data_IF_131831227280
#
_entry.id   IF_131831227280
#
_cell.length_a   1.000
_cell.length_b   1.000
_cell.length_c   1.000
_cell.angle_alpha   90.00
_cell.angle_beta   90.00
_cell.angle_gamma   90.00
#
_symmetry.space_group_name_H-M   'P 1'
#
loop_
_entity.id
_entity.type
_entity.pdbx_description
1 polymer ?
#
# COMPACT_ATOMS: atom_id res chain seq x y z
N UNK A 1 -2.57 -8.77 24.38
CA UNK A 1 -1.92 -9.07 22.83
C UNK A 1 -0.54 -8.83 23.84
N UNK A 2 -0.18 -7.71 24.09
CA UNK A 2 1.41 -7.28 24.77
C UNK A 2 1.74 -8.05 25.48
N UNK A 3 1.26 -8.73 26.38
CA UNK A 3 1.83 -9.87 26.95
C UNK A 3 2.41 -11.36 26.28
N UNK A 4 1.80 -11.18 25.36
CA UNK A 4 2.19 -12.35 24.41
C UNK A 4 3.43 -12.31 24.10
N UNK A 5 4.00 -11.00 23.49
CA UNK A 5 5.62 -11.10 22.78
C UNK A 5 6.34 -10.66 24.21
N UNK A 6 5.66 -9.95 25.25
CA UNK A 6 6.73 -9.90 26.55
C UNK A 6 6.71 -10.94 27.38
N UNK A 7 6.14 -11.97 27.05
CA UNK A 7 6.42 -13.30 27.50
C UNK A 7 7.52 -14.71 26.78
N UNK A 8 8.19 -14.00 26.16
CA UNK A 8 8.22 -14.82 24.98
C UNK A 8 10.14 -14.80 25.76
N UNK A 9 10.72 -15.97 25.60
CA UNK A 9 12.11 -16.33 26.01
C UNK A 9 13.15 -15.98 25.34
N UNK A 10 13.83 -15.88 25.68
CA UNK A 10 15.87 -15.70 24.87
C UNK A 10 15.68 -16.74 23.72
N UNK A 11 15.36 -18.25 24.06
CA UNK A 11 15.32 -19.34 23.48
C UNK A 11 14.38 -19.40 22.71
N UNK A 12 12.89 -19.14 22.32
CA UNK A 12 11.62 -18.94 22.28
C UNK A 12 11.97 -18.20 20.95
N UNK A 13 12.47 -16.37 20.90
CA UNK A 13 13.39 -15.63 20.15
C UNK A 13 14.20 -16.24 19.13
N UNK A 14 14.74 -16.49 19.40
CA UNK A 14 16.00 -17.53 18.58
C UNK A 14 15.47 -18.16 17.70
N UNK A 15 14.23 -19.11 18.10
CA UNK A 15 13.69 -19.89 17.43
C UNK A 15 12.44 -18.89 15.85
N UNK A 16 12.44 -17.64 16.43
CA UNK A 16 11.28 -17.56 15.82
C UNK A 16 11.92 -15.79 14.78
N UNK A 17 12.28 -16.53 13.94
CA UNK A 17 13.33 -15.19 13.01
C UNK A 17 12.64 -14.18 12.85
N UNK A 18 10.90 -14.44 12.37
CA UNK A 18 10.49 -13.45 12.34
C UNK A 18 10.18 -11.98 13.18
N UNK A 19 9.80 -12.71 14.60
CA UNK A 19 9.67 -11.44 15.57
C UNK A 19 11.34 -11.60 16.28
N UNK A 20 12.09 -11.48 16.16
CA UNK A 20 13.53 -11.02 16.26
C UNK A 20 13.82 -10.38 15.07
N UNK A 21 13.38 -10.81 13.53
CA UNK A 21 13.50 -10.08 12.75
C UNK A 21 12.60 -8.21 12.51
N UNK A 22 11.50 -8.18 13.49
CA UNK A 22 10.52 -7.47 13.83
C UNK A 22 11.28 -6.55 15.30
N UNK A 23 11.78 -6.94 16.08
CA UNK A 23 12.36 -6.20 17.19
C UNK A 23 13.27 -5.84 16.63
N UNK A 24 14.52 -6.17 16.04
CA UNK A 24 15.29 -5.44 15.21
C UNK A 24 15.19 -4.16 14.60
N UNK A 25 14.36 -4.69 13.85
CA UNK A 25 13.86 -3.31 12.88
C UNK A 25 13.28 -1.75 13.95
N UNK A 26 12.12 -2.55 14.61
CA UNK A 26 11.61 -1.52 15.47
C UNK A 26 12.38 -1.00 16.78
N UNK A 27 13.60 -1.41 16.88
CA UNK A 27 14.45 -1.23 17.96
C UNK A 27 15.65 0.02 17.15
N UNK A 28 15.53 -0.14 15.92
CA UNK A 28 16.98 0.79 14.87
C UNK A 28 15.82 1.81 14.50
N UNK A 29 14.43 1.56 14.16
CA UNK A 29 13.39 2.92 13.90
C UNK A 29 13.35 3.88 15.17
N UNK A 30 13.06 2.99 16.10
CA UNK A 30 12.47 3.48 17.21
C UNK A 30 14.13 4.70 17.94
N UNK A 31 15.00 4.27 18.08
CA UNK A 31 16.14 4.68 18.51
C UNK A 31 16.59 6.18 17.40
N UNK A 32 15.94 6.26 16.64
CA UNK A 32 16.17 7.60 15.73
C UNK A 32 15.11 8.24 15.37
N UNK A 33 14.07 7.78 16.23
CA UNK A 33 12.41 8.55 15.41
C UNK A 33 12.50 9.66 16.62
N UNK A 34 12.68 10.65 15.58
CA UNK A 34 11.81 12.63 16.28
C UNK A 34 12.91 12.90 16.93
N UNK A 35 13.98 12.80 17.57
CA UNK A 35 14.53 13.07 18.52
C UNK A 35 15.10 14.30 19.28
N UNK A 36 14.86 15.17 18.01
CA UNK A 36 14.48 16.87 17.81
C UNK A 36 13.17 17.01 18.47
N UNK A 37 12.36 16.61 18.91
CA UNK A 37 10.79 16.45 19.25
C UNK A 37 11.10 16.50 20.98
N UNK A 38 10.98 17.01 22.02
CA UNK A 38 11.05 17.59 23.38
C UNK A 38 10.69 16.14 23.94
N UNK A 39 9.49 15.47 23.53
CA UNK A 39 8.14 14.18 23.72
C UNK A 39 9.63 12.84 24.15
N UNK A 40 10.70 12.84 22.78
CA UNK A 40 11.23 12.05 22.43
C UNK A 40 12.66 11.93 22.65
N UNK A 41 13.29 13.02 23.07
CA UNK A 41 14.59 14.04 23.79
C UNK A 41 15.19 13.36 24.82
N UNK A 42 16.53 12.91 24.49
CA UNK A 42 17.05 12.60 25.76
C UNK A 42 17.31 11.06 26.00
N UNK A 43 18.05 10.68 26.57
CA UNK A 43 18.25 9.21 26.89
C UNK A 43 17.75 8.46 27.92
N UNK A 44 17.05 7.62 27.47
CA UNK A 44 16.26 6.49 28.15
C UNK A 44 15.10 7.17 27.85
N UNK A 45 14.80 7.90 26.97
CA UNK A 45 13.25 8.30 26.75
C UNK A 45 11.98 7.30 27.02
N UNK A 46 11.02 7.54 28.50
CA UNK A 46 9.70 6.33 28.45
C UNK A 46 8.90 7.38 26.97
N UNK A 47 8.74 7.86 26.32
CA UNK A 47 8.19 7.60 24.75
C UNK A 47 8.86 7.19 24.05
N UNK A 48 9.70 6.83 23.91
CA UNK A 48 10.79 5.75 22.96
C UNK A 48 10.37 4.42 23.56
N UNK A 49 10.48 4.14 25.04
CA UNK A 49 9.73 2.69 24.82
C UNK A 49 8.57 2.27 25.04
N UNK A 50 7.57 3.36 25.09
CA UNK A 50 6.17 3.46 24.60
C UNK A 50 6.12 3.45 23.24
N UNK A 51 6.97 3.78 22.51
CA UNK A 51 7.07 3.17 20.69
C UNK A 51 7.55 1.90 20.28
N UNK A 52 8.44 1.55 21.32
CA UNK A 52 8.69 0.15 21.05
C UNK A 52 7.45 -1.06 21.53
N UNK A 53 7.00 -0.65 22.31
CA UNK A 53 5.91 -1.32 23.48
C UNK A 53 4.30 -1.47 22.08
N UNK A 54 4.22 -0.24 21.50
CA UNK A 54 3.11 -0.20 21.05
C UNK A 54 3.35 -1.03 19.41
N UNK A 55 4.63 -0.85 18.71
CA UNK A 55 5.50 -1.64 17.38
C UNK A 55 4.93 -2.80 17.87
N UNK A 56 6.06 -3.42 18.80
CA UNK A 56 5.57 -4.78 19.10
C UNK A 56 4.46 -5.42 19.40
N UNK A 57 3.44 -4.67 20.34
CA UNK A 57 2.09 -5.16 20.37
C UNK A 57 1.13 -5.31 19.21
N UNK A 58 1.47 -4.45 18.16
CA UNK A 58 1.27 -4.30 16.67
C UNK A 58 1.39 -5.54 15.88
N UNK A 59 2.82 -5.84 16.56
CA UNK A 59 3.17 -7.05 15.40
C UNK A 59 2.20 -8.52 15.94
N UNK A 60 2.09 -9.02 17.36
CA UNK A 60 1.54 -9.47 17.63
C UNK A 60 -0.61 -9.57 17.24
N UNK A 61 -1.00 -8.56 16.87
CA UNK A 61 -1.69 -8.08 16.37
C UNK A 61 -2.08 -8.52 15.31
N UNK A 62 -1.11 -8.30 13.85
CA UNK A 62 -1.44 -8.52 12.80
C UNK A 62 0.17 -9.06 12.33
N UNK A 63 0.62 -10.30 13.11
CA UNK A 63 1.29 -10.83 12.35
C UNK A 63 2.33 -11.18 11.19
N UNK A 64 1.22 -11.23 10.40
CA UNK A 64 2.01 -11.61 9.08
C UNK A 64 2.56 -10.18 8.17
N UNK A 65 2.49 -9.06 8.71
CA UNK A 65 2.87 -7.42 8.06
C UNK A 65 3.90 -7.31 9.23
N UNK A 66 3.37 -7.79 10.27
CA UNK A 66 4.37 -7.27 11.57
C UNK A 66 5.31 -5.78 11.50
N UNK A 67 6.22 -5.98 11.24
CA UNK A 67 6.57 -4.20 11.57
C UNK A 67 7.37 -3.97 10.08
N UNK A 68 6.96 -2.59 9.40
CA UNK A 68 7.96 -2.55 8.15
C UNK A 68 8.84 -0.95 8.35
N UNK A 69 9.61 -0.88 8.17
CA UNK A 69 10.25 0.43 7.95
C UNK A 69 9.34 1.40 7.96
N UNK A 70 9.16 2.87 8.69
CA UNK A 70 8.43 3.65 8.99
C UNK A 70 7.29 3.76 9.28
N UNK A 71 6.89 2.60 9.61
CA UNK A 71 5.74 2.46 10.70
C UNK A 71 5.71 2.75 12.19
N UNK A 72 7.06 3.17 12.78
CA UNK A 72 7.71 4.74 13.92
C UNK A 72 7.11 5.72 13.72
N UNK A 73 7.35 6.10 12.19
CA UNK A 73 6.76 7.40 11.80
C UNK A 73 5.43 8.03 12.12
N UNK A 74 4.72 7.30 11.47
CA UNK A 74 3.16 6.84 11.85
C UNK A 74 2.54 7.02 13.33
N UNK A 75 3.37 6.34 13.76
CA UNK A 75 3.08 5.97 15.72
C UNK A 75 3.52 7.32 15.74
N UNK A 76 4.21 7.74 16.06
CA UNK A 76 5.08 9.11 16.67
C UNK A 76 4.45 10.13 16.75
N UNK A 77 3.42 11.12 15.91
CA UNK A 77 2.72 11.90 16.59
C UNK A 77 1.26 11.15 17.00
N UNK A 78 0.92 10.23 16.67
CA UNK A 78 -0.41 9.55 17.65
C UNK A 78 -0.22 9.31 19.29
N UNK A 79 0.98 8.90 19.22
CA UNK A 79 1.67 9.06 20.78
C UNK A 79 1.72 9.82 21.48
N UNK A 80 2.35 11.20 20.32
CA UNK A 80 2.46 12.22 20.96
C UNK A 80 1.41 13.14 21.63
N UNK A 81 0.24 12.99 21.08
CA UNK A 81 -1.31 13.33 21.19
C UNK A 81 -1.94 12.61 22.59
N UNK A 82 -1.95 11.19 22.08
CA UNK A 82 -2.59 10.77 22.69
C UNK A 82 -2.00 9.93 23.94
N UNK A 83 -0.83 10.31 24.09
CA UNK A 83 -0.39 10.46 25.99
C UNK A 83 -0.89 9.18 26.44
N UNK A 84 -1.15 7.99 25.60
CA UNK A 84 -1.43 6.75 26.96
C UNK A 84 -1.32 5.62 25.76
N UNK A 85 -0.18 4.45 26.28
CA UNK A 85 -0.44 3.65 25.60
C UNK A 85 -1.39 2.42 24.88
N UNK A 86 -2.40 2.35 25.69
CA UNK A 86 -3.71 1.85 25.06
C UNK A 86 -4.10 2.48 23.97
N UNK A 87 -4.73 3.56 24.23
CA UNK A 87 -5.49 4.37 22.77
C UNK A 87 -4.75 4.92 22.03
N UNK A 88 -3.62 4.72 22.22
CA UNK A 88 -2.48 5.19 21.15
C UNK A 88 -2.23 3.84 20.19
N UNK A 89 -2.24 2.55 20.69
CA UNK A 89 -2.66 1.12 20.39
C UNK A 89 -3.48 1.44 18.96
N UNK A 90 -5.21 1.34 19.92
CA UNK A 90 -5.94 1.62 18.79
C UNK A 90 -6.13 2.56 17.88
N UNK A 91 -5.57 3.85 18.24
CA UNK A 91 -5.49 4.82 17.29
C UNK A 91 -4.91 4.69 16.18
N UNK A 92 -3.56 3.99 16.31
CA UNK A 92 -2.30 3.10 15.87
C UNK A 92 -3.21 2.02 14.76
N UNK A 93 -3.93 1.37 15.45
CA UNK A 93 -4.43 0.19 14.53
C UNK A 93 -5.47 0.85 13.45
N UNK A 94 -6.44 2.13 14.28
CA UNK A 94 -7.23 2.61 13.18
C UNK A 94 -6.45 3.59 11.90
N UNK A 95 -5.18 3.70 12.09
CA UNK A 95 -4.50 4.78 10.94
C UNK A 95 -3.87 3.47 10.00
N UNK A 96 -3.51 2.43 10.58
CA UNK A 96 -3.16 0.96 10.09
C UNK A 96 -4.18 0.97 9.13
N UNK A 97 -5.54 0.74 9.17
CA UNK A 97 -6.66 0.29 8.40
C UNK A 97 -6.69 1.05 7.58
N UNK A 98 -6.48 2.29 7.13
CA UNK A 98 -6.32 3.23 6.05
C UNK A 98 -5.06 3.05 5.15
N UNK A 99 -3.56 2.61 5.60
CA UNK A 99 -2.34 2.22 5.03
C UNK A 99 -1.45 1.62 4.95
N UNK A 100 -2.05 0.52 5.20
CA UNK A 100 -1.59 -1.13 6.41
C UNK A 100 -1.10 -1.93 4.25
N UNK A 101 -1.66 -1.48 3.38
CA UNK A 101 -1.26 -1.99 1.81
C UNK A 101 -0.21 -1.33 1.39
N UNK A 102 0.12 -0.04 1.78
CA UNK A 102 1.28 0.74 2.08
C UNK A 102 2.24 -0.11 2.41
N UNK A 103 2.27 -1.40 3.13
CA UNK A 103 3.29 -1.80 3.55
C UNK A 103 3.67 -3.06 3.22
N UNK A 104 2.61 -3.59 2.77
CA UNK A 104 2.60 -4.80 2.04
C UNK A 104 4.13 -5.06 1.02
N UNK A 105 4.57 -6.11 1.11
CA UNK A 105 5.59 -6.87 0.43
C UNK A 105 5.41 -6.88 -1.09
N UNK A 106 4.17 -6.89 -2.01
CA UNK A 106 3.82 -6.88 -2.99
C UNK A 106 4.05 -5.46 -3.97
N UNK A 107 3.83 -4.61 -2.29
CA UNK A 107 3.93 -3.13 -3.20
C UNK A 107 2.70 -2.49 -3.85
N UNK A 108 1.31 -3.19 -4.39
CA UNK A 108 0.68 -3.17 -5.04
C UNK A 108 0.02 -1.79 -4.69
N UNK A 109 -0.25 -1.76 -3.67
CA UNK A 109 -1.10 -0.36 -2.93
C UNK A 109 -0.15 0.94 -3.38
N UNK A 110 1.03 1.08 -3.04
CA UNK A 110 1.92 2.00 -3.33
C UNK A 110 2.05 2.19 -5.11
N UNK A 111 2.14 1.02 -5.74
CA UNK A 111 2.31 1.39 -7.19
C UNK A 111 0.59 2.10 -7.64
N UNK A 112 -0.40 1.37 -6.95
CA UNK A 112 -1.53 2.20 -7.21
C UNK A 112 -1.97 3.60 -7.27
N UNK A 113 -1.39 3.62 -5.39
CA UNK A 113 -1.54 5.29 -5.51
C UNK A 113 -0.45 5.59 -6.66
N UNK A 114 0.49 5.51 -7.09
CA UNK A 114 1.62 6.08 -7.69
C UNK A 114 0.56 6.46 -9.34
N UNK A 115 -0.02 5.53 -9.56
CA UNK A 115 -0.68 5.48 -10.87
C UNK A 115 -1.83 6.32 -10.69
N UNK A 116 -2.78 6.23 -9.78
CA UNK A 116 -3.57 7.54 -9.20
C UNK A 116 -3.26 8.62 -9.25
N UNK A 117 -2.25 8.77 -8.95
CA UNK A 117 -1.37 10.69 -8.74
C UNK A 117 -0.90 10.81 -10.09
N UNK A 118 -0.69 9.69 -10.87
CA UNK A 118 0.10 10.10 -12.18
C UNK A 118 -1.56 10.48 -13.07
N UNK A 119 -2.42 9.97 -12.78
CA UNK A 119 -3.87 9.92 -13.54
C UNK A 119 -4.50 11.14 -13.34
N UNK A 120 -4.24 11.77 -11.72
CA UNK A 120 -5.12 12.65 -11.66
C UNK A 120 -4.39 14.35 -12.15
N UNK A 121 -2.66 14.07 -12.39
CA UNK A 121 -1.53 14.76 -12.41
C UNK A 121 -1.88 14.88 -14.14
N UNK A 122 -1.81 13.95 -14.86
CA UNK A 122 -2.02 14.14 -16.58
C UNK A 122 -3.18 14.81 -16.80
N UNK A 123 -4.38 14.78 -16.28
CA UNK A 123 -5.44 15.72 -16.35
C UNK A 123 -5.13 17.27 -15.62
N UNK A 124 -4.69 17.44 -14.69
CA UNK A 124 -4.70 19.01 -14.02
C UNK A 124 -3.39 19.41 -14.95
N UNK A 125 -2.16 19.14 -15.03
CA UNK A 125 -1.17 19.31 -16.33
C UNK A 125 -0.37 18.47 -16.82
N UNK A 126 -1.06 18.13 -18.17
CA UNK A 126 -0.30 17.29 -19.17
C UNK A 126 1.11 17.71 -19.17
N UNK A 127 1.68 19.12 -19.89
CA UNK A 127 3.00 19.57 -19.82
C UNK A 127 3.99 19.41 -18.81
N UNK A 128 3.75 19.19 -17.77
CA UNK A 128 4.31 18.77 -16.32
C UNK A 128 4.84 17.30 -17.02
N UNK A 129 3.65 16.41 -17.18
CA UNK A 129 3.43 14.87 -17.30
C UNK A 129 4.90 14.62 -17.98
N UNK A 130 4.56 15.26 -19.84
CA UNK A 130 5.49 14.70 -20.64
C UNK A 130 6.46 15.36 -20.76
N UNK A 131 7.11 16.23 -19.20
CA UNK A 131 8.27 16.56 -18.93
C UNK A 131 8.68 15.56 -18.22
N UNK A 132 8.01 14.83 -17.19
CA UNK A 132 8.49 14.16 -15.87
C UNK A 132 8.84 12.47 -17.12
N UNK A 133 7.79 12.30 -17.88
CA UNK A 133 8.07 11.36 -18.71
C UNK A 133 9.69 11.51 -19.49
N UNK A 134 9.79 12.80 -20.22
CA UNK A 134 11.02 12.79 -20.62
C UNK A 134 12.36 12.76 -20.17
N UNK A 135 12.32 12.80 -18.61
CA UNK A 135 13.17 13.04 -17.68
C UNK A 135 13.85 11.75 -17.04
N UNK A 136 12.72 10.69 -17.25
CA UNK A 136 12.75 8.61 -17.33
C UNK A 136 11.97 9.24 -15.50
N UNK A 137 10.98 10.11 -15.24
CA UNK A 137 10.47 10.25 -14.07
C UNK A 137 8.77 10.17 -14.14
N UNK A 138 8.11 9.83 -15.25
CA UNK A 138 6.73 9.74 -15.09
C UNK A 138 6.57 8.70 -14.00
N UNK A 139 7.07 7.89 -13.51
CA UNK A 139 6.76 6.72 -12.47
C UNK A 139 6.21 6.99 -11.33
N UNK A 140 6.84 8.84 -11.18
CA UNK A 140 6.76 9.43 -9.91
C UNK A 140 7.47 8.86 -8.18
N UNK A 141 8.80 8.04 -8.16
CA UNK A 141 8.89 7.18 -7.88
C UNK A 141 9.68 8.28 -6.29
N UNK A 142 9.91 9.58 -6.76
CA UNK A 142 10.30 10.60 -5.54
C UNK A 142 9.42 11.02 -5.15
N UNK A 143 8.26 10.31 -5.13
CA UNK A 143 6.60 10.74 -3.90
C UNK A 143 6.50 9.41 -3.59
N UNK A 144 7.53 8.49 -3.69
CA UNK A 144 7.08 6.69 -2.81
C UNK A 144 7.14 7.61 -1.15
N UNK A 145 8.06 8.56 -0.69
CA UNK A 145 7.57 8.33 0.91
C UNK A 145 7.26 9.54 1.26
N UNK A 146 6.15 10.28 0.37
CA UNK A 146 5.31 11.13 0.61
C UNK A 146 3.97 10.29 0.91
N UNK A 147 3.68 9.49 0.38
CA UNK A 147 2.87 8.43 0.32
C UNK A 147 2.49 7.47 1.54
N UNK A 148 3.92 6.72 1.38
CA UNK A 148 3.96 5.50 2.41
C UNK A 148 4.03 6.02 4.03
N UNK A 149 4.49 7.76 4.09
CA UNK A 149 4.21 7.66 5.38
C UNK A 149 3.66 9.38 5.62
N UNK A 150 2.82 9.31 5.00
CA UNK A 150 1.69 10.45 4.61
C UNK A 150 2.04 11.82 5.16
N UNK A 151 3.41 12.30 4.28
CA UNK A 151 4.18 12.87 4.54
C UNK A 151 4.72 13.98 5.94
N UNK A 152 4.56 12.90 6.83
CA UNK A 152 5.43 13.13 8.21
C UNK A 152 6.84 13.30 8.10
N UNK A 153 7.88 13.31 7.12
CA UNK A 153 9.08 13.98 6.54
C UNK A 153 9.09 14.98 5.71
N UNK A 154 7.85 15.68 5.53
CA UNK A 154 8.00 16.85 4.90
C UNK A 154 7.51 17.93 5.29
N UNK A 155 6.87 18.13 6.53
CA UNK A 155 6.36 19.10 7.65
C UNK A 155 6.60 19.02 8.18
N UNK A 156 6.91 20.14 9.83
CA UNK A 156 7.29 20.02 11.04
C UNK A 156 6.30 19.88 11.84
N UNK A 157 6.65 19.49 13.10
CA UNK A 157 6.01 18.38 13.50
C UNK A 157 4.62 19.12 13.76
N UNK A 158 3.83 20.11 14.24
CA UNK A 158 2.70 20.59 14.21
C UNK A 158 2.06 20.81 12.92
N UNK A 159 2.80 21.06 11.89
CA UNK A 159 2.13 20.79 10.50
C UNK A 159 1.71 19.06 10.13
N UNK A 160 2.27 18.42 10.41
CA UNK A 160 2.20 17.15 10.88
C UNK A 160 1.10 16.79 11.09
N UNK A 161 0.46 17.22 12.47
CA UNK A 161 -0.47 17.34 12.88
C UNK A 161 -1.75 17.69 12.12
N UNK A 162 -1.81 18.77 11.99
CA UNK A 162 -3.24 19.67 11.08
C UNK A 162 -3.17 19.15 9.82
N UNK A 163 -1.83 18.53 8.99
CA UNK A 163 -2.78 17.99 8.08
C UNK A 163 -3.14 16.62 7.96
N UNK A 164 -2.78 15.47 8.89
CA UNK A 164 -3.36 14.42 9.39
C UNK A 164 -4.60 14.99 10.13
N UNK A 165 -5.28 15.79 10.68
CA UNK A 165 -6.47 16.18 11.05
C UNK A 165 -7.39 16.06 10.12
N UNK A 166 -7.31 17.17 8.70
CA UNK A 166 -7.61 17.51 7.73
C UNK A 166 -7.78 16.07 6.54
N UNK A 167 -6.78 15.44 6.80
CA UNK A 167 -6.44 14.13 5.83
C UNK A 167 -7.80 13.02 6.62
N UNK A 168 -7.89 12.49 7.87
CA UNK A 168 -8.82 11.52 8.48
C UNK A 168 -10.37 12.48 8.50
N UNK A 169 -10.31 13.28 7.79
CA UNK A 169 -12.00 13.65 7.82
C UNK A 169 -12.54 13.32 6.84
N UNK A 170 -11.66 12.09 5.74
CA UNK A 170 -12.17 12.27 4.84
C UNK A 170 -12.74 12.78 3.51
N UNK A 171 -12.65 13.89 3.67
CA UNK A 171 -13.08 15.52 3.07
C UNK A 171 -12.06 16.02 2.37
N UNK A 172 -12.42 16.94 1.27
CA UNK A 172 -13.75 16.54 0.29
C UNK A 172 -14.05 15.12 -0.28
N UNK A 173 -13.17 14.26 -0.34
CA UNK A 173 -12.53 13.02 -0.88
C UNK A 173 -12.17 12.23 -0.25
N UNK A 174 -11.67 10.69 -0.43
CA UNK A 174 -11.36 9.52 -0.15
C UNK A 174 -9.65 9.67 -0.05
N UNK A 175 -9.44 10.20 -1.12
CA UNK A 175 -8.18 9.99 -2.20
C UNK A 175 -7.48 11.80 -1.46
N UNK A 176 -7.85 12.84 -0.76
CA UNK A 176 -7.24 13.71 -0.50
C UNK A 176 -5.67 13.85 -0.64
N UNK A 177 -5.26 12.85 0.27
CA UNK A 177 -3.13 12.64 0.14
C UNK A 177 -3.03 12.71 -1.42
N UNK A 178 -3.65 12.20 -2.32
CA UNK A 178 -3.01 12.21 -3.45
C UNK A 178 -3.42 13.65 -4.11
N UNK A 179 -3.89 14.40 -3.75
CA UNK A 179 -4.27 15.92 -4.06
C UNK A 179 -3.44 16.83 -3.17
N UNK A 180 -3.10 16.39 -1.99
CA UNK A 180 -1.99 16.89 -1.34
C UNK A 180 -0.44 16.96 -2.07
N UNK A 181 -0.10 15.79 -2.90
CA UNK A 181 0.98 15.28 -3.78
C UNK A 181 0.80 16.38 -5.25
N UNK A 182 -0.24 16.07 -5.93
CA UNK A 182 -0.92 17.21 -6.39
C UNK A 182 -0.53 18.56 -6.35
N UNK A 183 -0.86 18.92 -5.61
CA UNK A 183 -0.21 20.33 -5.15
C UNK A 183 0.68 20.58 -4.66
N UNK A 184 1.52 19.97 -4.03
CA UNK A 184 3.35 20.12 -3.92
C UNK A 184 3.42 20.44 -5.25
N UNK A 185 3.59 19.54 -6.35
CA UNK A 185 4.40 19.00 -7.98
C UNK A 185 3.87 20.39 -8.10
N UNK A 186 2.49 21.01 -8.32
CA UNK A 186 1.98 22.03 -8.76
C UNK A 186 2.55 23.25 -8.39
N UNK A 187 2.99 23.67 -7.20
CA UNK A 187 3.84 24.44 -6.97
C UNK A 187 4.93 24.58 -7.47
N UNK A 188 5.56 23.80 -7.46
CA UNK A 188 6.85 23.04 -8.01
C UNK A 188 7.39 23.10 -9.34
N UNK A 189 5.93 23.28 -10.12
CA UNK A 189 6.43 22.94 -11.57
C UNK A 189 7.15 23.68 -12.29
N UNK A 190 7.18 25.10 -12.17
CA UNK A 190 8.21 25.94 -12.62
C UNK A 190 9.57 25.71 -12.79
N UNK A 191 9.57 25.77 -10.91
CA UNK A 191 11.37 25.27 -10.73
C UNK A 191 11.44 24.12 -11.48
N UNK A 192 10.61 22.85 -11.45
CA UNK A 192 11.00 21.71 -12.33
C UNK A 192 11.45 22.05 -13.61
N UNK A 193 10.69 22.60 -14.57
CA UNK A 193 10.67 22.51 -15.75
C UNK A 193 11.38 23.60 -16.37
N UNK A 194 11.24 24.74 -15.97
CA UNK A 194 12.19 26.28 -16.26
C UNK A 194 13.79 25.86 -15.91
N UNK A 195 14.00 24.76 -14.83
CA UNK A 195 15.71 24.73 -14.61
C UNK A 195 15.98 23.62 -15.38
N UNK A 196 15.06 23.05 -16.04
CA UNK A 196 15.33 21.43 -16.98
C UNK A 196 16.02 20.58 -15.83
N UNK A 197 15.32 19.95 -15.00
CA UNK A 197 16.10 19.48 -13.99
C UNK A 197 15.49 17.84 -14.67
N UNK A 198 17.01 16.87 -14.68
CA UNK A 198 17.30 15.93 -14.92
C UNK A 198 16.53 14.70 -13.37
N UNK A 199 16.22 13.52 -13.90
CA UNK A 199 15.59 12.49 -12.80
C UNK A 199 16.11 12.70 -11.30
N UNK A 200 17.54 13.07 -11.42
CA UNK A 200 18.38 12.86 -10.41
C UNK A 200 18.43 14.36 -9.01
N UNK A 201 18.46 15.70 -10.46
CA UNK A 201 17.90 17.11 -10.06
C UNK A 201 16.49 17.09 -9.13
N UNK A 202 15.48 16.01 -9.94
CA UNK A 202 13.86 16.15 -9.38
C UNK A 202 14.04 15.94 -7.78
N UNK A 203 14.22 14.76 -7.84
CA UNK A 203 14.95 13.67 -6.52
C UNK A 203 15.65 14.87 -5.66
N UNK A 204 16.76 15.45 -5.54
CA UNK A 204 17.06 16.00 -5.39
C UNK A 204 16.48 17.47 -4.83
N UNK A 205 16.01 18.06 -5.56
CA UNK A 205 14.78 19.38 -5.27
C UNK A 205 13.62 19.01 -4.28
N UNK A 206 12.97 18.00 -5.02
CA UNK A 206 11.42 17.42 -4.10
C UNK A 206 12.53 16.75 -2.44
N UNK A 207 13.72 16.33 -2.31
CA UNK A 207 13.99 15.84 -0.88
C UNK A 207 14.48 17.59 -0.28
N UNK A 208 14.92 18.56 -0.78
CA UNK A 208 15.20 19.61 -0.47
C UNK A 208 14.39 20.74 0.01
N UNK A 209 12.85 20.32 -0.19
CA UNK A 209 11.55 20.66 0.36
C UNK A 209 11.69 20.86 1.38
N UNK A 210 11.69 19.25 2.24
CA UNK A 210 11.62 19.29 3.40
C UNK A 210 11.75 19.95 4.53
N UNK A 211 10.84 20.25 5.31
CA UNK A 211 10.84 21.29 6.13
C UNK A 211 10.45 22.61 5.36
N UNK A 212 10.14 23.32 4.26
CA UNK A 212 9.85 24.11 3.53
C UNK A 212 8.64 24.67 3.49
N UNK A 213 7.84 23.47 3.25
CA UNK A 213 6.22 23.82 2.71
C UNK A 213 5.48 24.52 4.06
N UNK A 214 4.77 25.02 3.00
CA UNK A 214 3.39 25.90 4.30
C UNK A 214 2.32 24.87 4.50
N UNK A 215 2.05 24.25 4.93
CA UNK A 215 0.91 23.10 5.35
C UNK A 215 -0.65 23.73 4.73
N UNK A 216 -1.16 24.63 5.06
CA UNK A 216 -2.22 25.60 4.66
C UNK A 216 -1.70 26.25 3.52
N UNK A 217 -1.25 26.53 2.34
CA UNK A 217 -1.21 26.88 1.38
C UNK A 217 -1.34 25.31 0.69
N UNK A 218 -0.33 24.28 0.98
CA UNK A 218 -0.30 23.26 0.65
C UNK A 218 -1.92 22.56 0.34
N UNK A 219 -2.51 22.20 1.74
CA UNK A 219 -4.05 21.96 1.90
C UNK A 219 -4.99 22.95 1.31
N UNK A 220 -5.05 24.33 0.92
CA UNK A 220 -5.85 25.35 -0.09
C UNK A 220 -5.46 25.38 -1.19
N UNK A 221 -4.18 24.61 -1.70
CA UNK A 221 -4.22 24.63 -3.21
C UNK A 221 -4.51 22.81 -3.32
N UNK A 222 -4.39 21.82 -2.53
CA UNK A 222 -5.17 20.94 -2.76
C UNK A 222 -6.93 20.64 -2.74
N UNK A 223 -7.43 21.22 -2.04
CA UNK A 223 -8.67 21.77 -2.09
C UNK A 223 -9.16 22.44 -3.81
N UNK A 224 -8.54 23.56 -4.04
CA UNK A 224 -8.83 24.23 -5.00
C UNK A 224 -8.50 22.89 -6.20
N UNK A 225 -7.60 22.36 -6.68
CA UNK A 225 -7.39 21.52 -7.55
C UNK A 225 -8.58 20.71 -7.36
N UNK A 226 -8.88 20.00 -6.30
CA UNK A 226 -10.11 19.15 -6.38
C UNK A 226 -11.63 19.88 -6.81
N UNK A 227 -11.57 21.39 -6.31
CA UNK A 227 -12.76 21.71 -7.03
C UNK A 227 -12.79 22.09 -8.81
N UNK A 228 -11.25 22.31 -9.09
CA UNK A 228 -11.19 22.59 -10.63
C UNK A 228 -11.36 21.28 -11.38
N UNK A 229 -10.86 20.00 -10.59
CA UNK A 229 -11.25 18.85 -11.10
C UNK A 229 -12.61 18.48 -11.15
N UNK A 230 -13.47 18.56 -10.42
CA UNK A 230 -14.79 18.23 -10.03
C UNK A 230 -15.77 18.96 -11.40
N UNK A 231 -15.54 20.63 -11.26
CA UNK A 231 -15.96 21.51 -12.12
C UNK A 231 -15.74 21.20 -13.55
N UNK A 232 -14.98 20.20 -13.94
CA UNK A 232 -14.92 19.62 -14.99
C UNK A 232 -16.16 18.90 -15.82
N UNK A 233 -16.86 18.90 -17.11
CA UNK A 233 -17.57 18.82 -17.66
C UNK A 233 -17.50 17.28 -18.13
N UNK A 234 -16.73 17.20 -18.63
CA UNK A 234 -16.28 16.09 -19.40
C UNK A 234 -14.60 15.35 -18.08
N UNK A 235 -14.97 14.93 -16.96
CA UNK A 235 -13.84 14.34 -16.51
C UNK A 235 -13.96 12.71 -16.70
N UNK A 236 -12.56 12.26 -17.00
CA UNK A 236 -12.78 10.85 -16.98
C UNK A 236 -13.31 10.21 -15.95
N UNK A 237 -13.96 8.65 -16.58
CA UNK A 237 -14.32 8.24 -15.47
C UNK A 237 -13.28 6.88 -13.98
N UNK A 238 -12.04 6.84 -14.61
CA UNK A 238 -11.32 6.75 -13.78
C UNK A 238 -10.91 7.70 -12.63
N UNK A 239 -10.74 9.17 -13.24
CA UNK A 239 -10.24 10.01 -11.91
C UNK A 239 -11.51 9.92 -11.29
N UNK A 240 -13.02 10.24 -11.97
CA UNK A 240 -13.61 10.24 -11.36
C UNK A 240 -14.32 9.13 -9.65
N UNK A 241 -13.70 8.08 -10.31
CA UNK A 241 -13.15 6.53 -9.29
C UNK A 241 -12.15 7.12 -8.15
N UNK A 242 -11.51 7.70 -8.98
CA UNK A 242 -9.87 8.07 -7.74
C UNK A 242 -10.63 9.49 -6.65
N UNK A 243 -11.27 10.45 -7.05
CA UNK A 243 -11.93 11.00 -6.27
C UNK A 243 -13.05 10.53 -5.31
N UNK A 244 -13.62 9.96 -5.61
CA UNK A 244 -14.63 9.19 -5.30
C UNK A 244 -15.95 9.57 -5.78
N UNK A 245 -16.14 10.00 -6.62
CA UNK A 245 -17.53 10.48 -7.42
C UNK A 245 -18.02 9.71 -8.26
N UNK A 246 -17.44 8.42 -8.32
CA UNK A 246 -18.19 7.58 -9.10
C UNK A 246 -17.76 6.20 -8.17
N UNK A 247 -18.69 5.24 -8.28
CA UNK A 247 -17.95 3.43 -8.07
C UNK A 247 -17.19 3.00 -8.49
N UNK A 248 -16.53 2.21 -7.72
CA UNK A 248 -15.72 1.45 -8.04
C UNK A 248 -15.86 0.46 -9.82
N UNK A 249 -15.51 0.28 -10.65
CA UNK A 249 -15.86 -0.39 -11.72
C UNK A 249 -15.61 -2.14 -11.41
N UNK A 250 -16.59 -2.76 -10.75
CA UNK A 250 -16.48 -4.07 -10.48
C UNK A 250 -15.32 -4.78 -11.13
N UNK A 251 -14.96 -5.88 -10.93
CA UNK A 251 -14.10 -6.54 -12.12
C UNK A 251 -15.26 -7.32 -13.01
N UNK A 252 -15.30 -7.23 -13.78
CA UNK A 252 -16.13 -7.96 -14.98
C UNK A 252 -15.54 -9.75 -14.75
N UNK A 253 -16.65 -9.73 -13.75
CA UNK A 253 -16.54 -11.75 -13.57
C UNK A 253 -17.11 -11.94 -14.55
N UNK A 254 -15.83 -13.26 -15.23
CA UNK A 254 -15.91 -13.67 -16.53
C UNK A 254 -17.80 -14.22 -16.90
N UNK A 255 -18.08 -13.44 -17.39
CA UNK A 255 -19.53 -14.04 -17.85
C UNK A 255 -19.33 -15.41 -18.11
N UNK A 256 -20.87 -16.29 -17.25
CA UNK A 256 -20.45 -17.40 -17.35
C UNK A 256 -20.28 -18.17 -18.65
N UNK A 257 -19.68 -19.78 -19.44
CA UNK A 257 -19.88 -19.79 -20.39
C UNK A 257 -21.43 -19.74 -21.03
N UNK A 258 -21.82 -19.57 -22.00
CA UNK A 258 -23.26 -19.88 -22.32
C UNK A 258 -23.64 -21.04 -22.46
N UNK A 259 -24.52 -21.41 -21.49
CA UNK A 259 -25.05 -22.44 -21.36
C UNK A 259 -25.48 -23.03 -23.31
N UNK A 260 -25.19 -24.46 -23.37
CA UNK A 260 -25.51 -24.90 -24.69
C UNK A 260 -27.10 -24.76 -25.15
N UNK A 261 -27.51 -23.88 -25.89
CA UNK A 261 -28.77 -24.23 -25.95
C UNK A 261 -29.65 -25.30 -26.67
N UNK A 262 -30.63 -25.99 -26.70
CA UNK A 262 -31.03 -26.80 -26.88
C UNK A 262 -31.24 -26.82 -28.49
N UNK A 263 -30.38 -28.20 -28.71
CA UNK A 263 -30.66 -28.35 -30.81
C UNK A 263 -31.81 -28.66 -31.01
N UNK A 264 -32.74 -27.84 -32.17
CA UNK A 264 -33.61 -28.27 -32.56
C UNK A 264 -33.61 -29.65 -33.66
N UNK A 265 -34.76 -30.05 -34.23
CA UNK A 265 -33.92 -31.46 -34.22
C UNK A 265 -33.76 -31.17 -36.12
N UNK A 266 -32.97 -31.80 -36.30
CA UNK A 266 -32.33 -32.28 -37.87
C UNK A 266 -33.57 -33.82 -37.96
N UNK A 267 -34.38 -33.88 -39.11
CA UNK A 267 -34.61 -34.64 -40.07
C UNK A 267 -33.61 -36.33 -39.74
N UNK A 268 -35.35 -37.50 -40.16
CA UNK A 268 -35.14 -38.38 -39.90
C UNK A 268 -34.08 -39.40 -41.05
N UNK A 269 -33.19 -40.05 -40.43
CA UNK A 269 -32.68 -41.11 -41.14
C UNK A 269 -33.50 -42.18 -41.65
N UNK A 270 -32.91 -43.03 -43.46
CA UNK A 270 -33.59 -44.07 -43.80
C UNK A 270 -33.17 -45.32 -43.18
N UNK A 271 -34.29 -46.41 -42.94
CA UNK A 271 -33.97 -47.46 -42.17
C UNK A 271 -33.33 -48.46 -43.16
N UNK A 272 -32.39 -49.43 -42.15
CA UNK A 272 -31.35 -50.48 -42.66
C UNK A 272 -31.95 -51.84 -42.42
N UNK A 273 -31.57 -52.71 -43.24
CA UNK A 273 -32.04 -54.17 -43.08
C UNK A 273 -31.15 -55.01 -42.20
N UNK A 274 -31.45 -56.15 -41.56
CA UNK A 274 -31.54 -56.77 -40.44
C UNK A 274 -30.63 -57.98 -40.90
N UNK A 275 -30.05 -59.20 -40.08
CA UNK A 275 -28.84 -58.55 -38.93
C UNK A 275 -28.01 -60.30 -39.05
N UNK A 276 -27.35 -59.96 -37.86
CA UNK A 276 -26.77 -61.42 -37.42
C UNK A 276 -25.84 -61.00 -35.92
N UNK A 277 -25.80 -61.13 -35.11
CA UNK A 277 -25.78 -62.24 -34.15
C UNK A 277 -24.10 -62.57 -33.36
N UNK A 278 -24.43 -62.84 -31.96
CA UNK A 278 -23.16 -63.15 -30.92
C UNK A 278 -22.82 -62.17 -30.02
N UNK A 279 -23.07 -62.27 -28.94
CA UNK A 279 -22.67 -61.65 -27.37
C UNK A 279 -20.78 -62.13 -27.50
N UNK A 280 -19.94 -62.75 -26.38
CA UNK A 280 -20.13 -61.53 -25.15
C UNK A 280 -19.26 -60.62 -24.47
N UNK A 281 -19.00 -60.06 -23.39
CA UNK A 281 -17.89 -59.53 -22.35
C UNK A 281 -17.25 -60.86 -21.65
N UNK A 282 -16.62 -60.83 -20.40
CA UNK A 282 -15.66 -59.85 -19.65
C UNK A 282 -14.38 -59.75 -19.78
N UNK A 283 -13.22 -59.04 -18.66
CA UNK A 283 -13.74 -59.24 -17.79
C UNK A 283 -12.57 -58.39 -16.86
N UNK A 284 -12.91 -58.23 -15.41
CA UNK A 284 -11.70 -57.53 -14.08
C UNK A 284 -10.78 -58.00 -13.91
N UNK A 285 -9.73 -56.76 -13.80
CA UNK A 285 -8.99 -57.12 -12.23
C UNK A 285 -8.13 -55.74 -11.88
N UNK A 286 -8.35 -55.86 -10.71
CA UNK A 286 -7.27 -54.55 -10.26
C UNK A 286 -5.76 -55.15 -9.40
N UNK A 287 -4.57 -54.93 -9.53
CA UNK A 287 -3.57 -54.84 -8.58
C UNK A 287 -2.87 -53.62 -8.29
N UNK A 288 -2.36 -53.61 -7.01
CA UNK A 288 -1.60 -52.70 -5.96
C UNK A 288 0.02 -52.70 -5.75
N UNK A 289 0.67 -51.48 -5.97
CA UNK A 289 2.05 -51.60 -5.88
C UNK A 289 3.55 -52.04 -4.65
N UNK A 290 4.44 -52.32 -5.27
CA UNK A 290 5.20 -51.21 -4.01
C UNK A 290 5.94 -50.70 -4.62
N UNK A 291 6.69 -49.90 -3.23
CA UNK A 291 8.00 -49.06 -3.19
C UNK A 291 8.90 -49.99 -3.26
N UNK A 292 10.52 -49.12 -3.30
CA UNK A 292 11.85 -49.58 -3.25
C UNK A 292 12.77 -48.55 -3.73
N UNK A 293 13.92 -47.57 -3.58
CA UNK A 293 14.68 -47.77 -1.98
C UNK A 293 15.94 -46.62 -2.25
N UNK A 294 16.68 -46.64 -0.95
CA UNK A 294 17.92 -45.66 -0.67
C UNK A 294 18.82 -46.28 -1.53
N UNK A 295 20.46 -45.29 -2.00
CA UNK A 295 21.40 -45.53 -2.22
C UNK A 295 22.08 -44.15 -1.45
N UNK A 296 22.75 -44.76 -0.38
CA UNK A 296 24.23 -43.78 0.08
C UNK A 296 25.24 -44.02 -0.68
N UNK A 297 26.08 -42.39 -0.87
CA UNK A 297 27.49 -42.47 -1.68
C UNK A 297 28.31 -41.86 -0.82
N UNK A 298 29.14 -42.89 0.07
CA UNK A 298 30.33 -41.55 0.29
C UNK A 298 31.94 -41.84 -0.75
N UNK A 299 32.54 -41.03 -0.73
CA UNK A 299 33.86 -40.74 -0.58
C UNK A 299 34.73 -39.80 -0.22
N UNK A 300 35.83 -40.12 0.54
CA UNK A 300 36.80 -40.04 0.65
C UNK A 300 37.33 -38.22 0.15
#
# INVERSE_FOLDING_TARGET
MKLQWKSVSPEQERRNSLLHGYRSLIERDVSRTDRNNKFYEGPSNPGLSLLNDILLTYCMYHFDLGYVQGMSDLLSPILYVVQNEVDAFWCFCGFMELVHGNFEESQETMKRQLGQLLLLLRVLDPPLCDFLDSQDSGSLCFCFRWLLIWFKREFPFPDVLRLWEVLWTGLPGPNLHLLVACAILDMERDTLMLSGFGSNEILKHINELTMKLSVEDVLRRAEALYRQLTACAELPHNVQEVLGLAPPTEPRSPSPPASPLPLSPTRAPPAPPLPADTAPQPDSSLEILPEEEEEEGADS
#
